data_IF_715470428000
#
_entry.id   IF_715470428000
#
_cell.length_a   1.000
_cell.length_b   1.000
_cell.length_c   1.000
_cell.angle_alpha   90.00
_cell.angle_beta   90.00
_cell.angle_gamma   90.00
#
_symmetry.space_group_name_H-M   'P 1'
#
loop_
_entity.id
_entity.type
_entity.pdbx_description
1 polymer ?
#
# COMPACT_ATOMS: atom_id res chain seq x y z
N UNK A 1 -14.77 -10.43 -2.76
CA UNK A 1 -13.60 -9.80 -2.90
C UNK A 1 -12.89 -9.96 -1.72
N UNK A 2 -11.92 -10.48 -1.41
CA UNK A 2 -10.75 -10.58 -0.56
C UNK A 2 -10.02 -9.17 -0.21
N UNK A 3 -11.07 -9.15 1.21
CA UNK A 3 -10.66 -7.81 1.79
C UNK A 3 -9.42 -7.95 2.45
N UNK A 4 -8.40 -7.10 2.56
CA UNK A 4 -7.18 -7.46 3.88
C UNK A 4 -6.16 -6.11 3.68
N UNK A 5 -5.05 -6.50 4.25
CA UNK A 5 -3.69 -5.43 4.42
C UNK A 5 -3.45 -6.49 3.69
N UNK A 6 -2.43 -5.79 2.21
CA UNK A 6 -1.43 -6.23 1.41
C UNK A 6 -0.16 -5.58 1.36
N UNK A 7 0.83 -6.49 1.96
CA UNK A 7 2.58 -6.42 2.08
C UNK A 7 3.20 -6.64 0.96
N UNK A 8 3.96 -5.46 0.46
CA UNK A 8 4.79 -5.62 -1.04
C UNK A 8 6.26 -5.46 -0.25
N UNK A 9 6.98 -6.67 -0.52
CA UNK A 9 8.57 -6.44 -0.23
C UNK A 9 8.82 -6.60 -1.53
N UNK A 10 10.38 -5.88 -1.62
CA UNK A 10 10.89 -5.12 -2.36
C UNK A 10 12.14 -5.65 -2.86
N UNK A 11 12.69 -6.18 -3.77
CA UNK A 11 14.27 -6.13 -4.05
C UNK A 11 14.81 -5.19 -3.76
N UNK A 12 16.23 -5.72 -3.63
CA UNK A 12 17.22 -4.87 -2.99
C UNK A 12 17.84 -3.31 -4.59
N UNK A 13 17.26 -4.18 -5.29
CA UNK A 13 17.37 -3.14 -6.61
C UNK A 13 15.94 -2.14 -7.04
N UNK A 14 15.13 -1.90 -6.18
CA UNK A 14 13.72 -1.20 -6.18
C UNK A 14 14.48 -0.44 -5.01
N UNK A 15 14.93 1.44 -4.56
CA UNK A 15 14.47 2.01 -3.73
C UNK A 15 13.36 1.92 -2.98
N UNK A 16 13.31 2.08 -2.07
CA UNK A 16 11.50 2.16 -0.92
C UNK A 16 11.11 3.06 -1.60
N UNK A 17 12.08 4.47 -2.06
CA UNK A 17 11.27 5.97 -2.54
C UNK A 17 10.56 5.67 -3.52
N UNK A 18 11.08 4.88 -4.31
CA UNK A 18 10.71 4.67 -5.64
C UNK A 18 9.12 3.84 -5.56
N UNK A 19 9.34 2.95 -5.27
CA UNK A 19 7.66 2.20 -4.21
C UNK A 19 7.20 3.12 -3.87
N UNK A 20 7.39 4.34 -2.92
CA UNK A 20 6.60 4.86 -2.41
C UNK A 20 6.36 6.14 -3.14
N UNK A 21 6.87 6.74 -3.99
CA UNK A 21 6.59 7.14 -5.72
C UNK A 21 5.62 6.68 -6.11
N UNK A 22 5.32 5.65 -6.93
CA UNK A 22 4.54 5.28 -7.23
C UNK A 22 3.73 4.98 -6.77
N UNK A 23 3.46 4.11 -5.22
CA UNK A 23 2.14 4.36 -4.40
C UNK A 23 1.23 5.60 -4.12
N UNK A 24 2.20 6.87 -4.31
CA UNK A 24 1.45 8.11 -4.42
C UNK A 24 0.59 8.46 -5.90
N UNK A 25 1.48 7.95 -7.09
CA UNK A 25 0.97 7.90 -8.06
C UNK A 25 -0.48 7.13 -8.85
N UNK A 26 -0.21 6.03 -7.62
CA UNK A 26 -1.83 5.11 -7.57
C UNK A 26 -2.78 5.84 -6.56
N UNK A 27 -2.09 6.34 -5.81
CA UNK A 27 -3.35 7.20 -4.86
C UNK A 27 -4.10 8.56 -5.87
N UNK A 28 -2.94 9.56 -6.42
CA UNK A 28 -3.43 10.54 -7.58
C UNK A 28 -4.53 10.31 -8.45
N UNK A 29 -4.22 8.67 -8.91
CA UNK A 29 -5.26 8.21 -10.20
C UNK A 29 -6.54 7.94 -9.33
N UNK A 30 -6.61 7.42 -8.58
CA UNK A 30 -7.57 7.16 -7.66
C UNK A 30 -8.32 8.32 -6.72
N UNK A 31 -7.88 9.59 -6.51
CA UNK A 31 -8.54 10.64 -6.09
C UNK A 31 -9.05 10.91 -7.64
N UNK A 32 -8.98 10.77 -9.12
CA UNK A 32 -9.39 11.23 -10.08
C UNK A 32 -10.84 10.28 -10.25
N UNK A 33 -11.19 9.50 -9.05
CA UNK A 33 -12.27 8.23 -9.36
C UNK A 33 -13.09 8.74 -8.19
N UNK A 34 -12.37 8.78 -7.03
CA UNK A 34 -13.44 8.41 -5.70
C UNK A 34 -13.02 10.55 -5.04
N UNK A 35 -12.38 11.10 -5.83
CA UNK A 35 -12.43 12.70 -5.11
C UNK A 35 -11.59 12.15 -3.89
N UNK A 36 -10.35 13.26 -3.80
CA UNK A 36 -9.44 13.31 -2.90
C UNK A 36 -9.57 13.40 -1.49
N UNK A 37 -10.60 14.05 -1.24
CA UNK A 37 -11.26 13.89 0.18
C UNK A 37 -11.30 12.45 1.17
N UNK A 38 -12.05 11.42 0.07
CA UNK A 38 -12.27 10.18 0.03
C UNK A 38 -11.13 9.36 0.34
N UNK A 39 -9.71 9.94 -0.93
CA UNK A 39 -9.24 8.60 -0.54
C UNK A 39 -8.51 9.14 0.21
N UNK A 40 -7.76 10.52 1.26
CA UNK A 40 -7.26 10.78 1.94
C UNK A 40 -7.59 9.92 3.94
N UNK A 41 -8.85 9.44 3.56
CA UNK A 41 -9.97 8.87 4.87
C UNK A 41 -9.75 7.62 4.50
N UNK A 42 -9.85 6.49 3.27
CA UNK A 42 -10.31 5.54 2.85
C UNK A 42 -8.78 4.83 2.90
N UNK A 43 -7.45 5.80 2.34
CA UNK A 43 -6.53 4.78 1.92
C UNK A 43 -5.56 5.08 3.44
N UNK A 44 -4.95 4.01 3.86
CA UNK A 44 -3.99 4.19 4.64
C UNK A 44 -3.08 2.81 4.31
N UNK A 45 -1.45 3.42 4.83
CA UNK A 45 -0.54 2.36 4.28
C UNK A 45 0.68 2.84 5.16
N UNK A 46 1.78 1.86 5.26
CA UNK A 46 2.80 2.15 6.38
C UNK A 46 4.15 1.85 5.49
N UNK A 47 5.45 2.56 5.64
CA UNK A 47 6.25 1.42 4.84
C UNK A 47 7.44 1.58 6.01
N UNK A 48 8.00 0.08 6.07
CA UNK A 48 9.03 -0.36 6.58
C UNK A 48 10.16 -0.70 5.74
N UNK A 49 11.15 0.90 6.16
CA UNK A 49 12.13 1.02 5.79
C UNK A 49 13.69 -0.57 5.65
N UNK A 50 13.87 -0.69 7.15
CA UNK A 50 14.50 -2.31 7.60
C UNK A 50 14.26 -2.95 6.76
N UNK A 51 12.71 -3.45 6.94
CA UNK A 51 12.22 -4.69 6.17
C UNK A 51 11.95 -4.17 4.18
N UNK A 52 12.31 -3.22 3.49
CA UNK A 52 12.04 -2.70 2.72
C UNK A 52 10.48 -3.03 2.21
N UNK A 53 9.53 -2.70 2.90
CA UNK A 53 8.20 -3.38 2.42
C UNK A 53 7.20 -1.94 2.81
N UNK A 54 5.85 -1.75 2.01
CA UNK A 54 4.92 -1.26 1.93
C UNK A 54 3.73 -2.33 2.28
N UNK A 55 2.90 -1.62 3.05
CA UNK A 55 1.31 -1.94 3.29
C UNK A 55 0.71 -1.23 3.26
N UNK A 56 -0.81 -1.52 2.24
CA UNK A 56 -1.75 -1.18 2.07
C UNK A 56 -2.97 -1.48 2.76
N UNK A 57 -3.70 -0.96 3.17
CA UNK A 57 -4.69 -1.26 3.53
C UNK A 57 -5.99 -1.67 2.56
N UNK A 58 -6.45 -2.98 1.86
CA UNK A 58 -7.72 -2.84 1.03
C UNK A 58 -8.74 -3.51 1.44
N UNK A 59 -9.21 -2.95 2.81
CA UNK A 59 -10.42 -3.67 3.38
C UNK A 59 -11.41 -2.32 3.01
N UNK A 60 -10.98 -1.32 2.58
CA UNK A 60 -12.05 -0.26 2.11
C UNK A 60 -12.07 -0.22 0.73
N UNK A 61 -13.07 -0.52 -0.25
CA UNK A 61 -13.44 -0.09 -1.63
C UNK A 61 -11.92 0.75 -2.15
N UNK A 62 -11.75 1.72 -1.62
CA UNK A 62 -11.23 2.72 -2.36
C UNK A 62 -9.54 2.44 -1.87
N UNK A 63 -9.21 1.44 -0.91
CA UNK A 63 -8.19 1.28 -0.47
C UNK A 63 -7.52 -0.13 -1.39
N UNK A 64 -8.83 -0.88 -1.40
CA UNK A 64 -8.72 -1.52 -2.86
C UNK A 64 -8.79 -1.35 -4.13
N UNK A 65 -8.49 -0.15 -4.11
CA UNK A 65 -8.46 0.30 -5.88
C UNK A 65 -7.14 0.78 -6.14
N UNK A 66 -6.39 1.20 -4.64
CA UNK A 66 -5.45 1.63 -4.79
C UNK A 66 -4.25 0.37 -5.11
N UNK A 67 -4.61 -0.10 -4.08
CA UNK A 67 -3.76 -1.25 -4.08
C UNK A 67 -3.78 -2.46 -5.62
N UNK A 68 -4.89 -2.23 -6.38
CA UNK A 68 -5.08 -2.66 -7.68
C UNK A 68 -4.20 -1.83 -8.46
N UNK A 69 -4.11 -0.61 -8.43
CA UNK A 69 -3.27 0.56 -8.97
C UNK A 69 -1.92 0.26 -9.11
N UNK A 70 -1.41 0.29 -8.16
CA UNK A 70 -0.30 0.33 -7.49
C UNK A 70 0.47 -1.52 -7.93
N UNK A 71 -0.53 -1.95 -7.83
CA UNK A 71 0.62 -3.42 -8.38
C UNK A 71 0.39 -3.39 -9.78
N UNK A 72 -0.49 -2.79 -10.56
CA UNK A 72 -0.38 -2.82 -12.23
C UNK A 72 0.72 -1.53 -12.75
N UNK A 73 0.88 -0.48 -11.51
CA UNK A 73 1.93 0.33 -11.90
C UNK A 73 3.03 -0.33 -11.51
N UNK A 74 3.44 -1.19 -10.39
CA UNK A 74 4.83 -1.42 -10.19
C UNK A 74 5.17 -2.62 -11.09
N UNK A 75 4.29 -3.24 -11.48
CA UNK A 75 4.46 -4.68 -12.57
C UNK A 75 5.03 -3.98 -14.26
N UNK A 76 4.44 -3.04 -14.43
CA UNK A 76 4.68 -1.79 -15.61
C UNK A 76 6.15 -0.98 -15.57
N UNK A 77 6.36 -0.73 -13.91
CA UNK A 77 7.77 -0.02 -13.58
C UNK A 77 8.72 -0.89 -14.00
N UNK A 78 8.98 -1.80 -12.82
CA UNK A 78 9.89 -2.34 -11.97
C UNK A 78 10.01 -4.20 -13.00
N UNK A 79 8.67 -4.96 -13.68
CA UNK A 79 8.52 -6.46 -13.88
C UNK A 79 8.25 -7.18 -12.42
N UNK A 80 7.21 -8.09 -12.87
CA UNK A 80 7.30 -9.23 -12.29
C UNK A 80 7.87 -9.47 -11.01
N UNK A 81 8.78 -9.77 -10.96
CA UNK A 81 10.00 -10.30 -10.56
C UNK A 81 10.49 -9.09 -9.25
N UNK A 82 10.45 -7.98 -9.35
CA UNK A 82 11.06 -7.09 -8.76
C UNK A 82 10.56 -6.45 -7.26
N UNK A 83 8.83 -7.22 -6.92
CA UNK A 83 8.35 -7.41 -5.48
C UNK A 83 7.91 -8.79 -5.62
N UNK A 84 7.52 -8.96 -4.25
CA UNK A 84 6.50 -10.20 -3.87
C UNK A 84 5.20 -9.15 -3.25
N UNK A 85 3.83 -9.94 -3.29
CA UNK A 85 3.02 -9.60 -2.61
C UNK A 85 2.36 -10.29 -1.57
N UNK A 86 1.88 -9.96 -0.81
CA UNK A 86 1.24 -11.41 0.63
C UNK A 86 0.15 -10.34 1.21
N UNK A 87 -0.97 -11.49 1.32
CA UNK A 87 -2.19 -10.53 1.64
C UNK A 87 -1.96 -11.17 3.22
N UNK A 88 -1.78 -9.93 4.30
CA UNK A 88 -1.49 -10.31 5.88
C UNK A 88 -2.74 -10.11 6.78
N UNK A 89 -2.97 -10.43 8.18
CA UNK A 89 -4.24 -9.75 8.49
C UNK A 89 -3.58 -8.66 9.06
N UNK A 90 -5.22 -8.42 9.28
CA UNK A 90 -5.05 -6.08 9.62
C UNK A 90 -4.65 -6.97 11.17
N UNK A 91 -3.28 -6.23 11.93
CA UNK A 91 -3.69 -6.60 13.26
C UNK A 91 -4.29 -5.45 13.65
N UNK A 92 -5.19 -6.18 14.59
CA UNK A 92 -5.77 -5.23 15.63
C UNK A 92 -4.61 -4.78 16.76
N UNK A 93 -4.13 -3.64 16.22
CA UNK A 93 -3.53 -2.99 17.19
C UNK A 93 -4.23 -2.29 18.36
N UNK A 94 -4.36 -2.96 19.31
CA UNK A 94 -4.80 -2.64 20.75
C UNK A 94 -3.76 -1.46 21.01
N UNK A 95 -4.58 -0.47 21.11
CA UNK A 95 -3.85 1.07 21.78
C UNK A 95 -3.46 0.53 22.66
N UNK A 96 -1.69 1.11 22.15
CA UNK A 96 -0.52 0.75 23.81
C UNK A 96 -1.16 2.12 24.59
N UNK A 97 -1.92 1.57 25.76
CA UNK A 97 -2.25 2.00 27.08
C UNK A 97 -0.90 3.23 27.60
N UNK A 98 -0.86 3.87 26.99
CA UNK A 98 0.55 4.92 27.31
C UNK A 98 0.37 4.89 28.97
N UNK A 99 0.80 4.36 29.55
CA UNK A 99 1.13 4.94 31.17
C UNK A 99 1.82 5.97 31.22
N UNK A 100 1.45 7.27 31.83
CA UNK A 100 1.80 8.13 32.48
C UNK A 100 0.88 9.29 33.46
#
# INVERSE_FOLDING_TARGET
MTTGVYRFIFDKDIALTDAEATLHLAMIAAEGLFGNAIVRMDVSFAADQAGRSLSVDGTTPVGAAVVRMFTSLMLREFGEDAFTVRRVKASSAEPTAAAA
#
